data_IF_468507104444
#
_entry.id   IF_468507104444
#
_cell.length_a   1.000
_cell.length_b   1.000
_cell.length_c   1.000
_cell.angle_alpha   90.00
_cell.angle_beta   90.00
_cell.angle_gamma   90.00
#
_symmetry.space_group_name_H-M   'P 1'
#
loop_
_entity.id
_entity.type
_entity.pdbx_description
1 polymer ?
#
# COMPACT_ATOMS: atom_id res chain seq x y z
N UNK A 1 5.29 31.75 -46.04
CA UNK A 1 4.09 32.77 -45.24
C UNK A 1 2.66 32.28 -45.93
N UNK A 2 2.05 32.10 -44.56
CA UNK A 2 0.72 32.08 -44.49
C UNK A 2 0.34 31.31 -43.57
N UNK A 3 -0.28 32.54 -43.10
CA UNK A 3 -0.93 31.67 -41.16
C UNK A 3 -2.10 31.58 -41.97
N UNK A 4 -3.08 30.89 -40.67
CA UNK A 4 -4.51 30.91 -40.60
C UNK A 4 -5.38 29.30 -41.09
N UNK A 5 -6.13 29.10 -40.16
CA UNK A 5 -6.83 29.65 -39.07
C UNK A 5 -6.88 28.53 -37.33
N UNK A 6 -7.19 28.81 -36.38
CA UNK A 6 -7.58 28.39 -35.12
C UNK A 6 -9.11 28.29 -35.31
N UNK A 7 -9.99 27.64 -34.73
CA UNK A 7 -11.31 27.40 -34.86
C UNK A 7 -10.90 27.13 -33.21
N UNK A 8 -11.60 28.23 -32.11
CA UNK A 8 -12.07 27.98 -30.86
C UNK A 8 -13.64 27.54 -30.78
N UNK A 9 -13.99 26.59 -29.89
CA UNK A 9 -15.20 26.18 -29.31
C UNK A 9 -15.06 24.45 -28.37
N UNK A 10 -15.74 24.27 -27.20
CA UNK A 10 -16.60 24.82 -26.73
C UNK A 10 -16.04 24.21 -24.84
N UNK A 11 -16.44 24.96 -24.24
CA UNK A 11 -16.99 24.46 -23.00
C UNK A 11 -17.52 23.10 -22.62
N UNK A 12 -17.64 21.87 -22.05
CA UNK A 12 -17.59 21.09 -21.06
C UNK A 12 -17.93 21.10 -19.81
N UNK A 13 -18.03 21.65 -18.93
CA UNK A 13 -17.93 21.53 -17.32
C UNK A 13 -18.43 20.23 -16.58
N UNK A 14 -17.88 19.21 -16.57
CA UNK A 14 -18.82 17.92 -15.51
C UNK A 14 -17.67 17.13 -14.78
N UNK A 15 -17.37 16.96 -13.61
CA UNK A 15 -18.49 17.03 -13.10
C UNK A 15 -17.80 17.07 -11.24
N UNK A 16 -18.09 18.05 -10.59
CA UNK A 16 -17.11 17.66 -9.06
C UNK A 16 -18.09 16.87 -8.35
N UNK A 17 -16.87 15.84 -7.87
CA UNK A 17 -17.53 14.50 -6.93
C UNK A 17 -17.46 15.62 -4.79
N UNK A 18 -18.38 16.31 -5.08
CA UNK A 18 -19.15 16.40 -3.75
C UNK A 18 -18.33 15.51 -2.62
N UNK A 19 -17.19 15.26 -1.84
CA UNK A 19 -16.69 14.90 -0.71
C UNK A 19 -18.02 14.70 0.63
N UNK A 20 -19.17 13.74 0.33
CA UNK A 20 -20.24 13.98 1.29
C UNK A 20 -19.69 13.78 2.81
N UNK A 21 -19.24 14.53 3.46
CA UNK A 21 -19.24 14.27 5.12
C UNK A 21 -19.94 13.46 6.08
N UNK A 22 -19.58 13.48 6.89
CA UNK A 22 -20.00 13.48 8.55
C UNK A 22 -21.34 12.57 8.66
N UNK A 23 -21.21 11.32 9.07
CA UNK A 23 -21.62 10.55 9.94
C UNK A 23 -21.73 11.46 11.52
N UNK A 24 -22.32 12.10 11.80
CA UNK A 24 -22.24 12.27 13.04
C UNK A 24 -23.30 11.61 14.10
N UNK A 25 -22.59 11.25 15.33
CA UNK A 25 -23.99 10.02 16.27
C UNK A 25 -24.66 11.37 16.61
N UNK A 26 -26.27 11.09 16.85
CA UNK A 26 -27.12 11.93 17.33
C UNK A 26 -27.10 11.73 19.11
N UNK A 27 -27.21 12.64 19.27
CA UNK A 27 -27.21 13.57 20.85
C UNK A 27 -28.89 13.11 21.05
N UNK A 28 -28.67 12.47 21.98
CA UNK A 28 -30.17 12.29 23.26
C UNK A 28 -30.58 12.52 24.30
N UNK A 29 -30.95 13.31 24.83
CA UNK A 29 -30.59 13.44 26.66
C UNK A 29 -31.28 12.42 27.59
N UNK A 30 -30.52 11.65 28.53
CA UNK A 30 -30.86 11.72 29.89
C UNK A 30 -32.14 11.43 30.64
N UNK A 31 -32.64 10.59 31.79
CA UNK A 31 -31.29 10.68 32.90
C UNK A 31 -31.84 9.24 33.66
N UNK A 32 -30.36 8.55 33.89
CA UNK A 32 -30.36 8.49 35.40
C UNK A 32 -29.91 6.89 35.78
N UNK A 33 -28.82 6.96 36.67
CA UNK A 33 -28.59 5.68 37.97
C UNK A 33 -27.69 4.47 37.46
N UNK A 34 -26.34 4.89 38.40
CA UNK A 34 -25.37 3.98 39.34
C UNK A 34 -24.75 2.58 38.76
N UNK A 35 -23.01 3.32 38.51
CA UNK A 35 -22.24 2.05 38.59
C UNK A 35 -20.93 2.09 37.69
N UNK A 36 -19.86 2.16 38.67
CA UNK A 36 -18.19 2.34 37.81
C UNK A 36 -17.82 1.05 37.73
N UNK A 37 -17.83 1.24 36.49
CA UNK A 37 -16.35 0.31 36.06
C UNK A 37 -16.22 0.42 34.60
N UNK A 38 -14.93 0.85 34.28
CA UNK A 38 -14.04 0.88 32.88
C UNK A 38 -13.74 -0.09 32.70
N UNK A 39 -14.22 -0.14 30.67
CA UNK A 39 -13.82 -1.52 30.33
C UNK A 39 -13.20 -0.20 28.57
N UNK A 40 -11.91 0.11 28.44
CA UNK A 40 -12.18 0.34 27.14
C UNK A 40 -11.86 -1.02 26.18
N UNK A 41 -12.48 -1.02 25.55
CA UNK A 41 -12.19 -2.04 24.22
C UNK A 41 -11.74 -1.13 23.20
N UNK A 42 -10.87 -0.62 23.61
CA UNK A 42 -9.81 -1.57 22.22
C UNK A 42 -10.18 -1.43 21.06
N UNK A 43 -9.59 -0.63 19.97
CA UNK A 43 -9.76 -1.27 18.68
C UNK A 43 -8.45 -1.98 18.57
N UNK A 44 -9.28 -3.60 18.50
CA UNK A 44 -8.23 -4.88 17.79
C UNK A 44 -8.11 -4.13 16.63
N UNK A 45 -6.79 -3.96 15.90
CA UNK A 45 -5.93 -4.69 14.96
C UNK A 45 -6.54 -5.23 14.65
N UNK A 46 -6.57 -6.38 13.56
CA UNK A 46 -6.55 -8.34 13.62
C UNK A 46 -5.36 -8.52 13.77
N UNK A 47 -4.97 -8.79 14.86
CA UNK A 47 -4.50 -9.82 15.10
C UNK A 47 -4.21 -11.00 14.02
N UNK A 48 -3.09 -10.45 12.51
CA UNK A 48 -3.08 -11.63 12.06
C UNK A 48 -2.27 -12.84 12.54
N UNK A 49 -3.05 -13.47 13.37
CA UNK A 49 -2.34 -14.65 13.61
C UNK A 49 -1.65 -15.00 12.21
N UNK A 50 -1.01 -15.83 12.64
CA UNK A 50 0.55 -16.01 11.28
C UNK A 50 -0.03 -17.09 10.90
N UNK A 51 -1.23 -17.59 10.81
CA UNK A 51 -1.75 -19.02 9.94
C UNK A 51 -0.47 -18.82 8.58
N UNK A 52 0.45 -19.53 8.30
CA UNK A 52 1.59 -19.97 7.93
C UNK A 52 0.55 -19.38 6.28
N UNK A 53 0.77 -19.35 5.62
CA UNK A 53 0.58 -18.83 4.46
C UNK A 53 -0.05 -19.84 3.56
N UNK A 54 -1.18 -20.17 3.60
CA UNK A 54 -1.78 -21.45 3.10
C UNK A 54 -2.65 -21.21 2.38
N UNK A 55 -2.72 -20.71 0.92
CA UNK A 55 -3.94 -20.76 -0.10
C UNK A 55 -3.27 -20.16 -1.27
N UNK A 56 -3.81 -19.86 -1.84
CA UNK A 56 -3.54 -19.09 -3.56
C UNK A 56 -2.91 -18.03 -3.38
N UNK A 57 -3.40 -17.34 -2.37
CA UNK A 57 -3.21 -15.64 -2.22
C UNK A 57 -2.37 -15.83 -0.97
N UNK A 58 -1.92 -16.74 -0.34
CA UNK A 58 -0.86 -16.28 0.97
C UNK A 58 -1.95 -16.17 2.10
N UNK A 59 -0.92 -15.20 2.83
CA UNK A 59 -1.55 -14.82 4.07
C UNK A 59 -2.74 -13.74 4.06
N UNK A 60 -3.56 -13.52 2.81
CA UNK A 60 -4.31 -12.71 2.61
C UNK A 60 -5.94 -13.34 2.57
N UNK A 61 -7.05 -12.52 3.34
CA UNK A 61 -8.33 -12.96 3.09
C UNK A 61 -8.91 -13.42 1.83
N UNK A 62 -8.79 -12.26 0.60
CA UNK A 62 -9.13 -12.72 -0.71
C UNK A 62 -7.74 -12.19 -1.34
N UNK A 63 -8.32 -12.76 -3.11
CA UNK A 63 -7.66 -12.29 -4.45
C UNK A 63 -7.19 -10.30 -4.35
N UNK A 64 -8.28 -9.90 -3.90
CA UNK A 64 -8.32 -8.80 -3.99
C UNK A 64 -7.66 -7.85 -2.79
N UNK A 65 -7.49 -8.01 -1.66
CA UNK A 65 -6.81 -8.17 -0.75
C UNK A 65 -5.30 -8.26 -0.72
N UNK A 66 -5.00 -9.02 -1.40
CA UNK A 66 -3.31 -10.15 -2.05
C UNK A 66 -2.74 -9.09 -2.85
N UNK A 67 -3.80 -9.00 -3.58
CA UNK A 67 -3.06 -7.82 -4.72
C UNK A 67 -3.26 -6.65 -4.18
N UNK A 68 -4.06 -5.78 -3.84
CA UNK A 68 -3.66 -4.26 -3.36
C UNK A 68 -2.25 -4.09 -1.96
N UNK A 69 -2.22 -5.37 -1.17
CA UNK A 69 -1.34 -5.38 -0.25
C UNK A 69 0.22 -5.45 -1.13
N UNK A 70 -0.19 -6.51 -2.18
CA UNK A 70 1.59 -6.98 -2.61
C UNK A 70 1.71 -5.79 -3.75
N UNK A 71 0.60 -4.82 -4.46
CA UNK A 71 1.09 -3.33 -4.91
C UNK A 71 1.39 -2.21 -4.70
N UNK A 72 1.00 -2.01 -3.22
CA UNK A 72 1.11 -0.93 -2.43
C UNK A 72 2.25 -0.82 -2.02
N UNK A 73 2.82 -2.42 -1.79
CA UNK A 73 4.11 -2.38 -0.35
C UNK A 73 5.06 -2.61 -1.88
N UNK A 74 4.60 -2.79 -3.12
CA UNK A 74 5.60 -3.14 -3.85
C UNK A 74 6.01 -1.56 -4.38
N UNK A 75 4.88 -0.82 -4.75
CA UNK A 75 5.31 0.70 -4.79
C UNK A 75 5.88 1.35 -4.05
N UNK A 76 5.45 0.82 -2.86
CA UNK A 76 6.46 1.60 -1.18
C UNK A 76 7.78 1.26 -1.74
N UNK A 77 8.19 0.24 -1.61
CA UNK A 77 9.46 -0.01 -1.99
C UNK A 77 10.42 0.95 -2.99
N UNK A 78 9.63 1.07 -3.89
CA UNK A 78 10.56 2.05 -4.56
C UNK A 78 10.70 3.50 -4.40
N UNK A 79 9.80 3.96 -3.29
CA UNK A 79 9.50 4.98 -2.50
C UNK A 79 10.59 5.16 -1.09
N UNK A 80 11.05 3.99 -1.00
CA UNK A 80 12.61 4.27 0.31
C UNK A 80 13.15 4.88 0.11
N UNK A 81 14.07 5.30 -1.26
CA UNK A 81 15.00 6.23 -1.55
C UNK A 81 14.46 7.80 -1.14
N UNK A 82 13.71 7.90 -1.72
CA UNK A 82 13.13 9.14 -1.56
C UNK A 82 12.92 9.51 -0.35
N UNK A 83 12.09 8.75 0.90
CA UNK A 83 11.79 8.60 2.11
C UNK A 83 13.39 8.70 2.72
N UNK A 84 14.21 7.99 2.67
CA UNK A 84 15.29 8.13 3.37
C UNK A 84 16.41 9.59 2.84
N UNK A 85 16.37 9.95 1.46
CA UNK A 85 16.63 11.29 1.19
C UNK A 85 16.53 12.91 1.91
N UNK A 86 14.90 12.29 1.94
CA UNK A 86 14.07 13.47 2.60
C UNK A 86 14.54 13.61 4.46
N UNK A 87 15.17 12.39 4.57
CA UNK A 87 15.47 12.06 6.17
C UNK A 87 14.54 11.61 7.03
N UNK A 88 13.40 11.03 6.60
CA UNK A 88 12.28 10.99 7.04
C UNK A 88 12.08 9.61 7.59
N UNK A 89 13.38 9.21 8.83
CA UNK A 89 13.37 7.87 9.21
C UNK A 89 12.37 7.05 9.91
N UNK A 90 11.54 8.05 10.38
CA UNK A 90 10.21 7.09 11.00
C UNK A 90 9.21 6.18 10.28
N UNK A 91 9.09 7.06 9.19
CA UNK A 91 8.41 6.98 7.48
C UNK A 91 9.14 5.52 6.72
N UNK A 92 10.20 6.02 7.08
CA UNK A 92 11.52 4.91 6.24
C UNK A 92 11.23 3.32 7.29
N UNK A 93 11.68 3.47 8.02
CA UNK A 93 11.53 2.10 9.32
C UNK A 93 10.26 1.44 9.42
N UNK A 94 8.74 2.09 9.46
CA UNK A 94 7.86 1.61 8.84
C UNK A 94 7.45 1.21 7.71
N UNK A 95 7.81 1.57 6.34
CA UNK A 95 8.05 1.15 4.77
C UNK A 95 8.81 -0.07 5.14
N UNK A 96 10.01 -0.15 5.54
CA UNK A 96 11.03 -1.21 5.65
C UNK A 96 10.31 -2.40 6.51
N UNK A 97 9.39 -2.25 7.37
CA UNK A 97 8.84 -3.25 8.23
C UNK A 97 7.66 -3.50 7.46
N UNK A 98 6.93 -3.40 6.91
CA UNK A 98 5.39 -3.74 6.10
C UNK A 98 5.80 -4.20 4.64
N UNK A 99 6.93 -3.85 4.48
CA UNK A 99 7.64 -4.55 2.74
C UNK A 99 8.38 -5.96 3.78
N UNK A 100 8.47 -5.99 4.58
CA UNK A 100 9.12 -7.09 5.28
C UNK A 100 8.01 -8.36 5.49
N UNK A 101 6.90 -7.58 6.06
CA UNK A 101 5.39 -8.40 6.95
C UNK A 101 5.37 -9.06 5.31
N UNK A 102 5.35 -8.19 4.33
CA UNK A 102 4.51 -9.14 3.28
C UNK A 102 5.08 -9.90 2.49
N UNK A 103 6.58 -9.71 2.70
CA UNK A 103 7.19 -10.64 1.89
C UNK A 103 7.44 -12.53 2.54
N UNK A 104 6.43 -11.94 3.86
CA UNK A 104 6.33 -13.00 4.42
C UNK A 104 4.82 -13.90 4.29
N UNK A 105 4.02 -12.91 4.04
CA UNK A 105 2.35 -12.92 3.92
C UNK A 105 2.03 -13.38 2.14
N UNK A 106 3.02 -13.00 1.36
CA UNK A 106 2.80 -13.14 -0.35
C UNK A 106 2.50 -14.98 -0.42
N UNK A 107 1.55 -14.90 -1.52
CA UNK A 107 1.56 -16.42 -2.07
C UNK A 107 2.75 -17.26 -2.46
N UNK A 108 2.96 -18.51 -2.06
CA UNK A 108 4.38 -19.17 -2.46
C UNK A 108 4.41 -18.73 -3.52
N UNK A 109 3.97 -18.85 -4.73
CA UNK A 109 4.80 -18.45 -5.99
C UNK A 109 5.27 -17.54 -6.48
N UNK A 110 4.73 -16.48 -5.22
CA UNK A 110 5.48 -15.15 -4.82
C UNK A 110 6.44 -14.98 -3.88
N UNK A 111 6.73 -15.72 -3.28
CA UNK A 111 7.35 -15.59 -2.13
C UNK A 111 9.09 -15.11 -2.73
N UNK A 112 9.88 -16.16 -2.99
CA UNK A 112 10.81 -16.30 -3.83
C UNK A 112 11.41 -14.45 -4.32
N UNK A 113 10.40 -14.31 -4.95
CA UNK A 113 10.76 -13.52 -6.01
C UNK A 113 10.27 -11.90 -4.93
N UNK A 114 9.40 -11.79 -4.26
CA UNK A 114 9.14 -10.64 -3.43
C UNK A 114 10.27 -10.48 -2.14
N UNK A 115 10.55 -11.77 -1.55
CA UNK A 115 12.04 -11.59 -1.00
C UNK A 115 13.07 -10.74 -1.69
N UNK A 116 13.12 -11.29 -2.48
CA UNK A 116 14.23 -10.61 -3.56
C UNK A 116 14.04 -8.92 -3.98
N UNK A 117 12.73 -8.77 -3.93
CA UNK A 117 12.83 -7.39 -4.23
C UNK A 117 13.00 -6.48 -3.18
N UNK A 118 12.53 -7.34 -1.68
CA UNK A 118 12.65 -6.50 -0.53
C UNK A 118 13.91 -6.56 0.11
N UNK A 119 15.23 -8.08 -0.21
CA UNK A 119 16.40 -7.38 -0.27
C UNK A 119 16.99 -6.23 -1.37
N UNK A 120 16.61 -6.37 -2.27
CA UNK A 120 17.15 -4.76 -3.22
C UNK A 120 17.04 -4.04 -2.79
N UNK A 121 15.23 -3.95 -2.65
CA UNK A 121 14.91 -2.20 -1.85
C UNK A 121 16.01 -2.06 -0.59
N UNK A 122 16.17 -2.88 0.33
CA UNK A 122 16.71 -2.43 1.42
C UNK A 122 18.31 -2.28 1.10
N UNK A 123 18.82 -3.13 0.43
CA UNK A 123 20.18 -2.70 -0.30
C UNK A 123 20.44 -1.47 -0.90
N UNK A 124 19.46 -1.38 -1.64
CA UNK A 124 19.62 -0.09 -2.48
C UNK A 124 19.66 1.41 -1.35
N UNK A 125 18.95 1.57 0.03
CA UNK A 125 19.18 2.40 0.73
C UNK A 125 20.48 2.61 1.69
N UNK A 126 21.88 1.77 1.34
CA UNK A 126 22.93 1.57 1.53
C UNK A 126 23.76 2.07 0.27
N UNK A 127 23.29 1.44 -0.80
CA UNK A 127 23.64 0.90 -2.13
C UNK A 127 23.19 1.76 -3.44
N UNK A 128 23.08 3.40 -3.56
CA UNK A 128 22.00 3.31 -4.29
C UNK A 128 22.26 3.29 -5.91
N UNK A 129 23.71 2.66 -6.11
CA UNK A 129 23.86 1.94 -7.14
C UNK A 129 22.49 0.81 -7.51
N UNK A 130 21.94 0.74 -6.69
CA UNK A 130 21.24 -0.46 -6.89
C UNK A 130 19.84 -0.29 -7.44
N UNK A 131 19.24 1.11 -7.20
CA UNK A 131 18.48 1.85 -8.03
C UNK A 131 19.14 2.36 -9.32
N UNK A 132 19.87 2.84 -9.48
CA UNK A 132 20.43 3.69 -10.91
C UNK A 132 20.92 2.45 -11.49
N UNK A 133 21.03 1.53 -11.45
CA UNK A 133 21.79 -0.03 -12.45
C UNK A 133 20.71 -0.86 -13.06
N UNK A 134 19.08 -0.57 -12.87
CA UNK A 134 18.42 -1.47 -13.13
C UNK A 134 18.01 -2.75 -12.17
N UNK A 135 18.70 -2.71 -11.02
CA UNK A 135 18.75 -3.68 -10.19
C UNK A 135 17.29 -4.17 -9.58
N UNK A 136 17.01 -3.00 -9.24
CA UNK A 136 15.54 -2.71 -8.34
C UNK A 136 14.38 -3.04 -9.54
N UNK A 137 14.39 -2.83 -10.64
CA UNK A 137 13.33 -2.85 -11.88
C UNK A 137 13.54 -4.30 -11.92
N UNK A 138 14.55 -5.10 -12.17
CA UNK A 138 14.81 -6.18 -12.40
C UNK A 138 14.43 -7.74 -11.27
N UNK A 139 14.81 -6.82 -9.78
CA UNK A 139 13.88 -7.80 -9.04
C UNK A 139 12.17 -6.99 -8.97
N UNK A 140 11.37 -5.89 -9.22
CA UNK A 140 10.49 -5.74 -9.36
C UNK A 140 9.55 -6.40 -10.29
N UNK A 141 10.48 -7.00 -11.83
CA UNK A 141 9.65 -7.32 -13.06
C UNK A 141 9.06 -8.98 -12.79
N UNK A 142 9.16 -9.91 -11.78
CA UNK A 142 8.56 -10.65 -11.72
C UNK A 142 7.15 -10.79 -10.46
N UNK A 143 7.65 -9.67 -9.72
CA UNK A 143 6.62 -9.47 -8.64
C UNK A 143 5.23 -8.59 -10.12
N UNK A 144 5.66 -7.86 -11.03
CA UNK A 144 4.77 -6.91 -11.67
C UNK A 144 4.05 -8.25 -12.44
N UNK A 145 4.66 -8.94 -12.80
CA UNK A 145 4.14 -10.03 -13.52
C UNK A 145 3.37 -10.87 -13.05
N UNK A 146 3.35 -11.61 -12.17
CA UNK A 146 2.50 -11.79 -10.61
C UNK A 146 1.34 -10.71 -10.59
N UNK A 147 1.54 -9.41 -10.18
CA UNK A 147 0.01 -8.80 -10.56
C UNK A 147 -0.53 -9.06 -11.54
N UNK A 148 0.02 -8.62 -12.74
CA UNK A 148 -0.58 -8.83 -14.07
C UNK A 148 -1.36 -9.97 -14.42
N UNK A 149 -0.71 -11.28 -14.11
CA UNK A 149 -1.57 -12.12 -14.32
C UNK A 149 -2.81 -12.89 -13.15
N UNK A 150 -2.76 -11.84 -11.81
CA UNK A 150 -3.58 -12.87 -11.02
C UNK A 150 -4.42 -11.47 -10.59
N UNK A 151 -4.57 -10.33 -11.21
CA UNK A 151 -4.68 -8.94 -10.27
C UNK A 151 -6.03 -8.04 -11.52
N UNK A 152 -7.04 -8.91 -11.77
CA UNK A 152 -7.69 -8.13 -12.99
C UNK A 152 -9.44 -7.84 -12.07
#
# INVERSE_FOLDING_TARGET
MTHLARPLYAVAVFAVVALSACSAPASGSAPSASGPSTTAASSTAPTASASVASGPFGGYASAAEACDAISTQATGASLLPLSAAQGKTAELEQKKAELAETAQRVPEALKADFARLNEVALAGLSDQSVYSNGKFEAAMAPVTSWLSANCH
#
